data_IF_226655785089
#
_entry.id   IF_226655785089
#
_cell.length_a   1.000
_cell.length_b   1.000
_cell.length_c   1.000
_cell.angle_alpha   90.00
_cell.angle_beta   90.00
_cell.angle_gamma   90.00
#
_symmetry.space_group_name_H-M   'P 1'
#
loop_
_entity.id
_entity.type
_entity.pdbx_description
1 polymer ?
#
# COMPACT_ATOMS: atom_id res chain seq x y z
N UNK A 1 1.19 -17.29 -5.48
CA UNK A 1 0.56 -17.66 -3.78
C UNK A 1 0.49 -16.42 -3.23
N UNK A 2 1.40 -15.79 -3.26
CA UNK A 2 1.83 -14.43 -2.45
C UNK A 2 0.74 -13.91 -2.49
N UNK A 3 0.75 -13.27 -4.14
CA UNK A 3 -0.46 -12.10 -4.65
C UNK A 3 -1.47 -12.44 -3.86
N UNK A 4 -2.03 -13.90 -4.07
CA UNK A 4 -3.76 -14.19 -3.77
C UNK A 4 -3.35 -14.03 -2.14
N UNK A 5 -2.83 -14.47 -1.31
CA UNK A 5 -2.47 -14.44 -0.04
C UNK A 5 -2.51 -13.08 0.46
N UNK A 6 -2.02 -12.24 -0.02
CA UNK A 6 -2.05 -10.63 0.51
C UNK A 6 -3.11 -9.95 0.19
N UNK A 7 -4.04 -10.32 -0.68
CA UNK A 7 -5.23 -9.33 -1.07
C UNK A 7 -6.26 -10.55 -0.55
N UNK A 8 -6.13 -11.29 0.51
CA UNK A 8 -7.23 -11.83 0.62
C UNK A 8 -6.96 -11.51 2.77
N UNK A 9 -5.83 -11.98 3.07
CA UNK A 9 -5.55 -11.96 4.12
C UNK A 9 -5.58 -10.09 4.79
N UNK A 10 -5.17 -9.32 4.03
CA UNK A 10 -4.88 -7.75 4.63
C UNK A 10 -6.23 -7.65 4.66
N UNK A 11 -7.10 -7.57 3.63
CA UNK A 11 -8.35 -6.95 3.51
C UNK A 11 -9.36 -7.50 4.85
N UNK A 12 -9.21 -8.96 4.91
CA UNK A 12 -9.73 -9.07 6.31
C UNK A 12 -9.69 -8.53 7.31
N UNK A 13 -8.36 -8.24 7.32
CA UNK A 13 -7.41 -7.64 8.73
C UNK A 13 -7.93 -6.07 8.91
N UNK A 14 -8.36 -5.71 7.43
CA UNK A 14 -8.59 -4.18 7.61
C UNK A 14 -10.13 -3.74 8.00
N UNK A 15 -10.92 -5.01 7.51
CA UNK A 15 -12.12 -5.15 7.45
C UNK A 15 -12.79 -5.62 9.29
N UNK A 16 -11.80 -6.26 9.58
CA UNK A 16 -11.80 -6.73 10.69
C UNK A 16 -11.61 -5.76 12.02
N UNK A 17 -10.57 -4.76 11.47
CA UNK A 17 -10.18 -3.56 12.51
C UNK A 17 -11.55 -2.25 12.38
N UNK A 18 -11.41 -2.32 11.36
CA UNK A 18 -12.88 -1.22 10.83
C UNK A 18 -14.11 -1.27 11.70
N UNK A 19 -14.31 -3.03 11.60
CA UNK A 19 -15.65 -3.00 12.76
C UNK A 19 -15.41 -2.54 14.10
N UNK A 20 -13.83 -2.74 14.73
CA UNK A 20 -13.77 -1.98 15.96
C UNK A 20 -13.21 -0.85 16.25
N UNK A 21 -13.00 0.26 15.28
CA UNK A 21 -12.04 1.77 15.13
C UNK A 21 -12.86 2.06 13.86
N UNK A 22 -13.70 2.35 14.15
CA UNK A 22 -14.70 3.27 12.81
C UNK A 22 -14.27 4.32 12.21
N UNK A 23 -13.84 5.19 13.65
CA UNK A 23 -13.13 6.57 13.42
C UNK A 23 -11.70 6.33 12.62
N UNK A 24 -10.74 5.74 12.37
CA UNK A 24 -9.62 5.81 12.06
C UNK A 24 -9.98 5.44 10.38
N UNK A 25 -11.09 5.13 10.01
CA UNK A 25 -11.40 4.59 8.81
C UNK A 25 -12.51 5.83 8.18
N UNK A 26 -13.18 6.50 8.77
CA UNK A 26 -14.38 7.13 8.64
C UNK A 26 -14.44 8.52 9.97
N UNK A 27 -13.81 9.73 9.46
CA UNK A 27 -13.53 10.15 10.10
C UNK A 27 -14.23 11.66 9.71
N UNK A 28 -15.33 12.24 9.56
CA UNK A 28 -15.96 13.18 9.29
C UNK A 28 -14.84 14.55 9.83
N UNK A 29 -14.44 15.15 8.48
CA UNK A 29 -13.25 16.25 8.78
C UNK A 29 -12.02 15.94 9.78
N UNK A 30 -11.48 14.91 9.69
CA UNK A 30 -10.86 14.52 10.84
C UNK A 30 -9.52 13.83 10.12
N UNK A 31 -8.64 13.02 10.39
CA UNK A 31 -7.86 12.40 9.60
C UNK A 31 -7.87 10.84 9.72
N UNK A 32 -7.41 10.19 8.65
CA UNK A 32 -8.29 8.79 8.53
C UNK A 32 -6.84 8.00 8.31
N UNK A 33 -6.81 6.57 8.23
CA UNK A 33 -5.49 6.19 7.48
C UNK A 33 -5.55 6.64 5.82
N UNK A 34 -6.33 6.71 4.96
CA UNK A 34 -6.57 6.72 4.08
C UNK A 34 -5.30 8.17 3.82
N UNK A 35 -5.12 8.90 4.50
CA UNK A 35 -4.27 10.33 4.52
C UNK A 35 -3.35 9.62 3.79
N UNK A 36 -2.54 8.92 4.40
CA UNK A 36 -1.12 7.91 4.01
C UNK A 36 -0.86 7.91 2.63
N UNK A 37 -2.10 7.56 2.34
CA UNK A 37 -2.21 7.65 0.70
C UNK A 37 -2.02 8.92 -0.13
N UNK A 38 -2.19 9.89 0.46
CA UNK A 38 -2.47 11.20 -0.13
C UNK A 38 -1.03 12.00 0.03
N UNK A 39 -0.49 11.51 1.45
CA UNK A 39 0.68 12.31 1.79
C UNK A 39 1.73 11.84 1.20
N UNK A 40 1.80 10.71 0.83
CA UNK A 40 2.74 9.73 -0.27
C UNK A 40 2.51 9.16 -0.94
N UNK A 41 1.96 9.47 -2.18
CA UNK A 41 1.50 8.35 -3.14
C UNK A 41 2.38 7.47 -3.78
N UNK A 42 3.76 8.09 -3.81
CA UNK A 42 4.65 7.21 -4.49
C UNK A 42 5.30 6.46 -3.79
N UNK A 43 4.91 5.99 -2.59
CA UNK A 43 5.17 5.22 -0.98
C UNK A 43 4.51 3.49 -1.69
N UNK A 44 3.11 3.66 -2.08
CA UNK A 44 2.69 2.79 -1.98
C UNK A 44 2.26 2.36 -3.85
N UNK A 45 3.07 2.81 -4.96
CA UNK A 45 3.04 2.71 -6.47
C UNK A 45 4.44 1.83 -6.29
N UNK A 46 4.47 0.41 -6.91
CA UNK A 46 5.65 -0.60 -7.25
C UNK A 46 6.67 0.38 -8.00
N UNK A 47 8.21 0.62 -7.47
CA UNK A 47 9.02 0.95 -8.16
C UNK A 47 9.04 0.35 -9.75
N UNK A 48 8.68 -1.10 -9.72
CA UNK A 48 8.64 -1.26 -11.33
C UNK A 48 7.58 -0.72 -12.47
N UNK A 49 6.12 -0.01 -11.29
CA UNK A 49 5.58 0.83 -12.18
C UNK A 49 6.45 2.18 -12.35
N UNK A 50 6.58 2.74 -11.43
CA UNK A 50 7.77 4.36 -11.48
C UNK A 50 8.95 4.22 -12.53
N UNK A 51 9.40 3.02 -12.71
CA UNK A 51 10.55 3.13 -13.76
C UNK A 51 10.63 3.77 -15.02
N UNK A 52 11.65 4.85 -14.53
CA UNK A 52 11.64 6.14 -16.13
C UNK A 52 10.67 7.02 -15.98
N UNK A 53 9.30 7.03 -15.33
CA UNK A 53 8.28 7.85 -15.48
C UNK A 53 8.91 9.57 -15.73
N UNK A 54 10.05 9.73 -14.67
CA UNK A 54 10.39 11.02 -14.33
C UNK A 54 11.24 11.32 -15.30
N UNK A 55 11.45 10.87 -16.63
CA UNK A 55 12.56 10.81 -17.99
C UNK A 55 11.67 11.55 -18.85
N UNK A 56 12.32 12.50 -19.60
CA UNK A 56 11.50 13.21 -20.72
C UNK A 56 11.19 11.84 -21.92
N UNK A 57 10.23 11.68 -22.46
CA UNK A 57 10.31 10.85 -23.12
C UNK A 57 11.20 11.67 -25.19
N UNK A 58 11.77 10.75 -25.69
CA UNK A 58 12.32 10.84 -26.57
C UNK A 58 11.30 11.70 -27.84
N UNK A 59 11.87 12.74 -28.72
CA UNK A 59 10.34 13.46 -29.34
C UNK A 59 9.84 12.41 -30.20
N UNK A 60 10.31 11.19 -30.71
CA UNK A 60 9.84 10.78 -31.65
C UNK A 60 8.51 9.47 -31.59
N UNK A 61 9.09 9.21 -30.15
CA UNK A 61 8.10 8.72 -28.79
C UNK A 61 6.80 9.68 -28.67
N UNK A 62 7.43 10.98 -28.02
CA UNK A 62 6.32 11.91 -27.25
C UNK A 62 5.18 12.06 -28.61
N UNK A 63 5.86 12.07 -30.25
CA UNK A 63 4.75 12.84 -30.81
C UNK A 63 3.61 12.08 -31.06
N UNK A 64 3.94 10.50 -31.11
CA UNK A 64 3.22 9.16 -31.10
C UNK A 64 1.66 9.28 -30.01
N UNK A 65 2.32 10.13 -28.45
CA UNK A 65 1.22 10.31 -27.71
C UNK A 65 -0.20 10.61 -28.11
N UNK A 66 -0.41 11.59 -28.86
CA UNK A 66 -1.33 12.08 -29.04
C UNK A 66 -2.10 11.92 -31.10
N UNK A 67 -0.78 11.60 -31.57
CA UNK A 67 -0.49 11.65 -32.94
C UNK A 67 -0.44 9.78 -33.24
N UNK A 68 -1.44 9.03 -33.53
CA UNK A 68 -1.31 7.94 -34.15
C UNK A 68 -0.71 7.61 -34.89
N UNK A 69 -0.29 8.47 -36.06
CA UNK A 69 0.43 7.99 -37.20
C UNK A 69 2.03 8.28 -37.17
N UNK A 70 1.96 9.06 -35.68
CA UNK A 70 3.74 9.56 -35.50
C UNK A 70 4.12 8.03 -35.07
N UNK A 71 3.40 6.81 -34.33
CA UNK A 71 3.86 6.16 -33.89
C UNK A 71 4.81 4.93 -34.58
N UNK A 72 5.34 4.95 -35.15
CA UNK A 72 6.92 4.69 -35.98
C UNK A 72 7.71 3.74 -35.62
N UNK A 73 7.95 4.30 -33.98
CA UNK A 73 8.68 3.65 -33.28
C UNK A 73 8.89 3.10 -32.02
N UNK A 74 7.31 2.71 -31.64
CA UNK A 74 6.57 2.21 -30.82
C UNK A 74 6.31 0.94 -30.42
N UNK A 75 6.69 0.34 -31.51
CA UNK A 75 6.92 -1.32 -31.69
C UNK A 75 8.31 -2.05 -31.23
N UNK A 76 9.42 -0.99 -31.06
CA UNK A 76 10.37 -0.92 -30.80
C UNK A 76 10.82 -1.33 -29.16
N UNK A 77 12.00 -1.94 -29.15
CA UNK A 77 12.29 -2.12 -27.13
C UNK A 77 12.80 -0.63 -27.38
N UNK A 78 11.83 -0.72 -25.36
CA UNK A 78 13.29 0.84 -25.14
C UNK A 78 14.15 0.41 -24.85
N UNK A 79 14.43 1.63 -23.97
CA UNK A 79 16.50 1.07 -23.88
C UNK A 79 15.84 1.23 -22.05
N UNK A 80 16.76 0.63 -21.44
CA UNK A 80 16.88 -0.25 -20.16
C UNK A 80 16.63 1.65 -18.60
N UNK A 81 16.84 2.79 -19.28
CA UNK A 81 16.40 3.91 -18.81
C UNK A 81 15.13 4.34 -18.57
N UNK A 82 14.29 3.81 -19.46
CA UNK A 82 13.07 4.07 -19.70
C UNK A 82 12.08 2.75 -19.70
N UNK A 83 12.62 1.28 -19.92
CA UNK A 83 11.48 0.40 -20.13
C UNK A 83 12.21 -0.26 -19.16
N UNK A 84 11.36 -1.41 -18.93
CA UNK A 84 11.82 -2.64 -18.14
C UNK A 84 12.10 -3.89 -19.03
N UNK A 85 13.19 -4.80 -18.94
CA UNK A 85 13.84 -5.69 -19.47
C UNK A 85 13.67 -5.98 -21.01
N UNK A 86 11.98 -6.14 -21.05
CA UNK A 86 11.34 -6.73 -22.30
C UNK A 86 10.54 -5.86 -22.87
N UNK A 87 10.51 -4.57 -22.14
CA UNK A 87 9.09 -3.66 -22.36
C UNK A 87 9.55 -2.96 -23.92
N UNK A 88 8.31 -2.43 -24.74
CA UNK A 88 8.58 -1.83 -26.19
C UNK A 88 8.00 -0.65 -25.63
N UNK A 89 8.47 0.30 -26.53
CA UNK A 89 7.40 1.87 -26.23
C UNK A 89 6.34 2.14 -26.06
N UNK A 90 5.69 1.34 -27.07
CA UNK A 90 4.33 1.34 -26.66
C UNK A 90 3.54 1.02 -24.78
N UNK A 91 4.31 0.01 -23.92
CA UNK A 91 4.21 -0.38 -22.64
C UNK A 91 4.56 0.72 -22.16
N UNK A 92 6.24 1.17 -22.32
CA UNK A 92 6.31 2.00 -21.41
C UNK A 92 5.48 3.25 -21.17
N UNK A 93 5.21 4.24 -22.31
CA UNK A 93 4.10 4.96 -22.68
C UNK A 93 2.87 4.65 -21.87
N UNK A 94 2.23 3.59 -21.49
CA UNK A 94 0.75 3.45 -21.09
C UNK A 94 1.25 2.85 -19.68
N UNK A 95 2.67 2.14 -19.13
CA UNK A 95 3.02 2.01 -18.00
C UNK A 95 2.82 3.65 -17.42
N UNK A 96 3.32 4.37 -17.83
CA UNK A 96 4.13 5.57 -17.29
C UNK A 96 2.34 6.89 -17.42
N UNK A 97 1.55 6.44 -18.20
CA UNK A 97 0.20 7.21 -18.11
C UNK A 97 -0.45 6.19 -17.39
N UNK A 98 -0.64 5.12 -16.68
CA UNK A 98 -1.39 4.78 -15.63
C UNK A 98 -0.65 5.08 -14.22
N UNK A 99 0.31 5.15 -14.69
CA UNK A 99 1.71 5.47 -13.00
C UNK A 99 0.73 7.27 -12.59
N UNK A 100 0.69 8.20 -13.79
CA UNK A 100 0.66 9.12 -13.47
C UNK A 100 -1.02 9.68 -12.95
N UNK A 101 -2.03 8.73 -13.76
CA UNK A 101 -3.48 8.95 -13.36
C UNK A 101 -3.17 7.78 -12.03
N UNK A 102 -2.99 7.09 -11.35
CA UNK A 102 -2.91 6.38 -9.64
C UNK A 102 -2.13 7.33 -8.82
N UNK A 103 -1.28 7.68 -9.79
CA UNK A 103 -0.75 9.03 -8.69
C UNK A 103 -1.85 10.00 -8.30
N UNK A 104 -2.18 10.68 -9.39
CA UNK A 104 -3.03 11.76 -9.33
C UNK A 104 -4.22 11.47 -8.30
N UNK A 105 -4.88 9.87 -8.56
CA UNK A 105 -6.09 9.79 -7.97
C UNK A 105 -5.93 9.30 -6.21
N UNK A 106 -4.54 8.99 -5.97
CA UNK A 106 -3.94 8.96 -4.63
C UNK A 106 -3.69 10.63 -3.52
N UNK A 107 -3.52 11.16 -4.88
CA UNK A 107 -2.64 12.50 -4.26
C UNK A 107 -4.39 13.38 -4.01
N UNK A 108 -5.36 13.16 -4.93
CA UNK A 108 -6.49 13.99 -4.88
C UNK A 108 -7.23 13.08 -3.30
N UNK A 109 -6.76 11.78 -2.54
CA UNK A 109 -7.64 11.43 -1.71
C UNK A 109 -8.89 10.40 -2.07
N UNK A 110 -9.06 10.40 -3.76
CA UNK A 110 -10.05 9.57 -3.85
C UNK A 110 -10.37 7.97 -3.60
N UNK A 111 -9.34 7.52 -3.50
CA UNK A 111 -8.91 6.29 -2.52
C UNK A 111 -9.24 6.45 -1.33
N UNK A 112 -10.40 5.15 -0.69
CA UNK A 112 -10.46 5.10 0.69
C UNK A 112 -11.74 4.32 1.14
N UNK A 113 -10.97 2.37 0.29
CA UNK A 113 -11.33 1.44 0.57
C UNK A 113 -9.96 0.56 0.24
N UNK A 114 -9.78 -0.76 0.79
CA UNK A 114 -8.67 -1.45 0.47
C UNK A 114 -8.98 -1.71 -0.40
N UNK A 115 -9.66 -2.29 -1.12
CA UNK A 115 -9.94 -3.28 -1.95
C UNK A 115 -9.71 -2.26 -3.55
N UNK A 116 -9.82 -0.66 -3.25
CA UNK A 116 -9.37 0.20 -4.13
C UNK A 116 -7.52 0.03 -4.50
N UNK A 117 -6.98 -0.60 -3.31
CA UNK A 117 -5.57 -0.59 -3.15
C UNK A 117 -5.39 -2.04 -4.18
N UNK A 118 -6.23 -3.17 -4.22
CA UNK A 118 -6.02 -4.05 -4.57
C UNK A 118 -6.11 -4.20 -6.59
N UNK A 119 -7.39 -3.11 -6.58
CA UNK A 119 -8.06 -2.54 -8.19
C UNK A 119 -6.48 -2.16 -8.72
N UNK A 120 -6.46 -1.09 -7.98
CA UNK A 120 -5.36 -0.22 -8.17
C UNK A 120 -3.70 -0.79 -8.04
N UNK A 121 -3.41 -1.87 -8.15
CA UNK A 121 -2.07 -2.77 -8.28
C UNK A 121 -1.68 -1.83 -7.25
N UNK A 122 -2.01 -1.27 -5.86
CA UNK A 122 -0.78 -0.47 -5.40
C UNK A 122 -0.15 -1.52 -3.94
N UNK A 123 0.80 -1.23 -3.44
CA UNK A 123 1.31 -2.12 -2.43
C UNK A 123 0.75 -1.82 -1.12
N UNK A 124 -0.26 -2.65 -1.14
CA UNK A 124 -1.25 -3.20 0.25
C UNK A 124 -0.32 -3.65 1.23
N UNK A 125 0.72 -4.38 1.38
CA UNK A 125 1.65 -5.25 2.65
C UNK A 125 2.08 -3.52 2.80
N UNK A 126 2.95 -2.71 2.28
CA UNK A 126 3.48 -1.05 2.54
C UNK A 126 2.24 -0.48 3.54
N UNK A 127 1.40 -0.50 3.20
CA UNK A 127 -0.13 0.28 3.11
C UNK A 127 -0.39 -0.26 4.32
N UNK A 128 -0.26 -1.50 5.10
CA UNK A 128 -0.81 -1.96 6.50
C UNK A 128 0.16 -1.82 7.31
N UNK A 129 1.35 -2.17 6.94
CA UNK A 129 2.27 -2.11 7.76
C UNK A 129 2.48 -0.49 8.50
N UNK A 130 2.49 0.64 7.16
CA UNK A 130 2.36 2.03 7.27
C UNK A 130 0.98 2.89 8.72
N UNK A 131 0.20 2.07 8.42
CA UNK A 131 -0.97 1.86 9.11
C UNK A 131 -1.13 2.07 10.65
N UNK A 132 -0.20 0.72 10.81
CA UNK A 132 -0.05 -0.17 12.16
C UNK A 132 0.77 1.08 12.96
N UNK A 133 1.90 0.98 12.39
CA UNK A 133 3.16 1.34 12.67
C UNK A 133 3.21 3.26 12.92
N UNK A 134 2.39 4.26 12.31
CA UNK A 134 2.11 5.16 12.18
C UNK A 134 0.67 5.40 13.05
N UNK A 135 0.21 4.62 13.98
CA UNK A 135 -1.51 4.99 14.25
C UNK A 135 -1.11 5.39 15.27
N UNK A 136 -1.93 6.54 15.60
CA UNK A 136 -1.72 7.66 16.34
C UNK A 136 -2.51 7.28 18.28
N UNK A 137 -3.18 6.06 18.26
CA UNK A 137 -3.89 5.95 19.24
C UNK A 137 -3.71 4.17 19.09
N UNK A 138 -4.00 4.23 20.81
CA UNK A 138 -4.15 2.78 21.10
C UNK A 138 -5.28 1.73 20.55
N UNK A 139 -6.41 2.18 20.43
CA UNK A 139 -7.74 1.90 19.75
C UNK A 139 -7.50 0.81 18.20
N UNK A 140 -7.09 1.78 17.17
CA UNK A 140 -6.52 0.82 16.50
C UNK A 140 -5.75 -0.02 16.20
N UNK A 141 -4.17 0.16 17.04
CA UNK A 141 -3.81 -0.81 17.13
C UNK A 141 -4.50 -1.84 17.71
N UNK A 142 -5.40 -1.78 18.92
CA UNK A 142 -5.44 -3.04 19.91
C UNK A 142 -6.67 -3.81 18.66
N UNK A 143 -6.91 -2.96 17.68
CA UNK A 143 -8.28 -3.14 16.76
C UNK A 143 -7.51 -4.50 15.49
N UNK A 144 -6.26 -4.07 15.31
CA UNK A 144 -5.37 -4.73 14.64
C UNK A 144 -4.45 -6.07 15.18
N UNK A 145 -4.40 -6.03 16.12
CA UNK A 145 -4.15 -6.97 17.22
C UNK A 145 -4.57 -8.39 17.01
N UNK A 146 -6.17 -7.91 17.35
CA UNK A 146 -7.37 -8.76 17.75
C UNK A 146 -7.52 -9.49 15.96
N UNK A 147 -7.24 -8.52 15.63
CA UNK A 147 -7.44 -9.07 14.16
C UNK A 147 -6.50 -9.91 13.58
N UNK A 148 -5.21 -10.08 13.94
CA UNK A 148 -4.26 -10.84 13.42
C UNK A 148 -4.13 -11.97 14.51
N UNK A 149 -4.77 -11.88 15.75
CA UNK A 149 -4.76 -13.08 17.09
C UNK A 149 -6.19 -13.93 16.41
N UNK A 150 -6.87 -13.51 15.67
CA UNK A 150 -8.08 -14.20 15.45
C UNK A 150 -8.33 -14.71 14.22
N UNK A 151 -7.73 -14.19 13.18
CA UNK A 151 -7.19 -14.04 11.99
C UNK A 151 -7.12 -16.00 11.83
N UNK A 152 -8.56 -16.59 10.78
CA UNK A 152 -7.88 -17.98 10.72
C UNK A 152 -8.00 -18.28 9.45
N UNK A 153 -6.89 -19.50 8.75
CA UNK A 153 -6.81 -18.97 7.20
C UNK A 153 -6.91 -21.01 7.20
N UNK A 154 -7.46 -21.34 6.28
CA UNK A 154 -8.04 -22.60 5.43
C UNK A 154 -7.44 -22.61 4.06
N UNK A 155 -6.71 -23.67 3.85
CA UNK A 155 -6.23 -24.05 2.50
C UNK A 155 -6.92 -25.35 2.44
N UNK A 156 -8.24 -25.88 1.87
CA UNK A 156 -8.84 -27.23 1.43
C UNK A 156 -8.06 -28.01 0.55
N UNK A 157 -6.70 -26.99 -0.48
CA UNK A 157 -6.36 -27.95 -1.23
C UNK A 157 -4.69 -28.13 -0.42
N UNK A 158 -4.54 -27.66 0.45
CA UNK A 158 -2.82 -27.65 1.16
C UNK A 158 -1.82 -27.73 0.46
N UNK A 159 -1.91 -29.00 -0.08
CA UNK A 159 -0.77 -29.59 -0.95
C UNK A 159 0.86 -29.54 0.19
N UNK A 160 1.71 -28.72 -0.46
CA UNK A 160 3.03 -28.40 0.12
C UNK A 160 2.41 -27.20 1.22
N UNK A 161 1.54 -26.98 1.53
CA UNK A 161 1.29 -25.76 2.37
C UNK A 161 1.79 -24.14 1.91
N UNK A 162 2.29 -23.98 0.49
CA UNK A 162 2.59 -22.69 0.00
C UNK A 162 1.44 -21.78 0.25
N UNK A 163 -0.04 -21.62 0.41
CA UNK A 163 -0.46 -20.39 0.78
C UNK A 163 -0.75 -20.59 2.59
N UNK A 164 -0.27 -21.32 3.27
CA UNK A 164 -0.20 -21.45 4.46
C UNK A 164 0.86 -20.46 4.75
N UNK A 165 2.21 -20.64 4.13
CA UNK A 165 3.33 -20.51 4.68
C UNK A 165 3.17 -18.27 3.70
N UNK A 166 3.06 -18.88 2.87
CA UNK A 166 2.49 -17.27 2.26
C UNK A 166 1.48 -16.08 3.08
N UNK A 167 0.41 -16.59 3.92
CA UNK A 167 0.08 -16.52 4.65
C UNK A 167 0.67 -15.54 5.91
N UNK A 168 1.64 -16.59 6.64
CA UNK A 168 2.41 -16.63 7.24
C UNK A 168 3.02 -15.41 7.42
N UNK A 169 3.95 -14.81 6.10
CA UNK A 169 4.85 -14.23 5.47
C UNK A 169 4.54 -12.78 5.81
N UNK A 170 2.80 -13.12 5.58
CA UNK A 170 1.93 -11.62 5.58
C UNK A 170 1.57 -11.21 7.17
N UNK A 171 1.24 -12.01 7.88
CA UNK A 171 0.65 -11.66 9.14
C UNK A 171 2.06 -11.33 10.43
N UNK A 172 3.29 -12.08 10.05
CA UNK A 172 4.25 -11.96 10.86
C UNK A 172 4.66 -10.92 10.62
N UNK A 173 5.21 -9.90 10.01
CA UNK A 173 6.07 -8.66 10.17
C UNK A 173 4.31 -7.93 10.88
N UNK A 174 3.58 -7.79 10.09
CA UNK A 174 2.59 -7.14 11.00
C UNK A 174 2.24 -7.10 11.98
N UNK A 175 2.46 -8.48 12.81
CA UNK A 175 2.37 -9.26 14.25
C UNK A 175 3.55 -7.96 15.10
N UNK A 176 4.92 -7.64 14.41
CA UNK A 176 5.71 -7.59 15.11
C UNK A 176 5.96 -6.00 15.60
N UNK A 177 5.04 -5.30 14.21
CA UNK A 177 5.02 -3.93 13.73
C UNK A 177 3.95 -3.73 14.90
N UNK A 178 3.31 -4.47 14.72
CA UNK A 178 2.32 -4.32 16.14
C UNK A 178 2.90 -4.23 17.80
N UNK A 179 3.75 -5.52 18.21
CA UNK A 179 4.62 -5.30 19.24
C UNK A 179 5.27 -3.88 19.47
N UNK A 180 6.56 -3.48 18.33
CA UNK A 180 7.24 -2.68 17.87
C UNK A 180 6.37 -1.12 18.66
N UNK A 181 5.20 -1.24 17.83
CA UNK A 181 4.59 0.31 18.26
C UNK A 181 3.89 -0.02 19.78
N UNK A 182 3.44 -1.00 20.12
CA UNK A 182 2.92 -1.34 21.66
C UNK A 182 4.14 -0.83 22.84
N UNK A 183 5.07 -1.06 22.48
CA UNK A 183 6.64 -0.87 23.05
C UNK A 183 6.72 0.67 22.97
N UNK A 184 6.56 1.03 21.87
CA UNK A 184 6.56 2.82 21.68
C UNK A 184 5.45 3.80 22.50
N UNK A 185 4.56 3.44 22.37
CA UNK A 185 3.35 3.91 23.35
C UNK A 185 3.68 3.29 24.68
N UNK A 186 4.27 2.57 25.17
CA UNK A 186 4.84 2.36 26.91
C UNK A 186 5.89 3.35 27.07
N UNK A 187 6.90 3.49 26.18
CA UNK A 187 8.00 3.97 26.45
C UNK A 187 7.28 5.45 26.14
N UNK A 188 6.73 6.09 25.67
CA UNK A 188 6.00 7.45 25.58
C UNK A 188 4.99 7.62 26.81
N UNK A 189 4.68 6.74 27.52
CA UNK A 189 3.87 7.18 28.80
C UNK A 189 4.92 6.81 30.03
N UNK A 190 6.19 6.05 29.69
CA UNK A 190 7.33 6.43 30.93
C UNK A 190 8.20 7.90 30.92
N UNK A 191 8.29 8.29 29.55
CA UNK A 191 8.80 9.65 29.33
C UNK A 191 8.14 10.51 30.24
N UNK A 192 9.12 10.68 31.25
CA UNK A 192 8.67 11.98 32.41
C UNK A 192 8.22 13.44 31.54
N UNK A 193 7.15 13.70 31.26
CA UNK A 193 6.41 14.71 31.17
C UNK A 193 6.86 15.89 31.60
N UNK A 194 7.92 16.62 31.78
CA UNK A 194 8.46 17.87 31.73
C UNK A 194 7.38 18.56 32.67
N UNK A 195 6.70 18.62 33.68
CA UNK A 195 6.01 19.11 34.56
C UNK A 195 4.51 18.66 34.89
N UNK A 196 4.30 17.63 34.13
CA UNK A 196 2.38 17.45 33.90
C UNK A 196 2.66 15.94 34.00
N UNK A 197 1.98 15.48 35.34
CA UNK A 197 1.13 14.15 35.37
C UNK A 197 1.23 13.27 34.19
N UNK A 198 1.36 11.95 33.91
CA UNK A 198 1.07 11.23 32.93
C UNK A 198 -0.41 10.95 32.64
N UNK A 199 -0.90 11.46 31.58
CA UNK A 199 -2.49 11.23 31.16
C UNK A 199 -2.59 9.50 31.22
N UNK A 200 -3.73 9.48 32.40
CA UNK A 200 -4.20 7.77 32.21
C UNK A 200 -4.56 7.56 30.61
N UNK A 201 -5.02 7.11 30.58
CA UNK A 201 -5.18 6.01 29.32
C UNK A 201 -6.59 5.41 29.54
#
# INVERSE_FOLDING_TARGET
TEYISKNTVIPFLFDAARAKCKVAFENPGGPTIWDHLRDDPDRYIYTAVKHGAVQALPPEIAAGVEDVSARTQWNQKAPADFGLPTEIWREVVARRTRYAEVRAKLAAGEVREINDLITLNLDIRQFAQDVIERCEGPDLLRAFWNAIEGVTVLDPTCGSGAFLFAALNILEPLYETCLDRMEAFVADLERPADGHAPKKF
#
